data_IF_793422412601
#
_entry.id   IF_793422412601
#
_cell.length_a   1.000
_cell.length_b   1.000
_cell.length_c   1.000
_cell.angle_alpha   90.00
_cell.angle_beta   90.00
_cell.angle_gamma   90.00
#
_symmetry.space_group_name_H-M   'P 1'
#
loop_
_entity.id
_entity.type
_entity.pdbx_description
1 polymer ?
#
# COMPACT_ATOMS: atom_id res chain seq x y z
N UNK A 1 -16.54 7.39 3.44
CA UNK A 1 -16.45 8.65 3.15
C UNK A 1 -15.46 9.63 3.54
N UNK A 2 -15.94 9.99 4.59
CA UNK A 2 -15.04 11.03 4.79
C UNK A 2 -13.38 10.88 5.06
N UNK A 3 -13.18 9.54 5.82
CA UNK A 3 -11.94 9.08 6.12
C UNK A 3 -11.06 8.80 4.65
N UNK A 4 -11.56 8.26 3.61
CA UNK A 4 -11.30 7.77 2.62
C UNK A 4 -10.59 9.24 1.56
N UNK A 5 -11.49 10.33 1.77
CA UNK A 5 -11.38 11.38 1.72
C UNK A 5 -10.32 12.49 2.34
N UNK A 6 -10.41 12.02 3.80
CA UNK A 6 -8.82 12.81 4.59
C UNK A 6 -7.82 11.74 4.55
N UNK A 7 -7.86 10.29 3.69
CA UNK A 7 -6.32 9.82 3.41
C UNK A 7 -6.20 10.58 2.24
N UNK A 8 -7.15 10.56 1.29
CA UNK A 8 -6.58 11.09 0.05
C UNK A 8 -6.34 12.60 0.11
N UNK A 9 -6.80 13.15 1.02
CA UNK A 9 -6.72 15.02 1.05
C UNK A 9 -4.67 14.81 1.80
N UNK A 10 -4.82 13.96 2.41
CA UNK A 10 -3.39 13.98 3.39
C UNK A 10 -2.49 13.61 2.54
N UNK A 11 -2.55 12.74 1.43
CA UNK A 11 -1.56 12.02 0.35
C UNK A 11 -1.79 13.97 -0.79
N UNK A 12 -2.45 14.70 -0.17
CA UNK A 12 -2.37 16.29 -1.15
C UNK A 12 -1.72 16.95 -0.53
N UNK A 13 -1.45 16.98 1.39
CA UNK A 13 -0.63 17.82 2.22
C UNK A 13 0.34 17.67 2.77
N UNK A 14 1.27 18.51 1.98
CA UNK A 14 2.68 18.12 2.50
C UNK A 14 2.75 18.37 4.29
N UNK A 15 2.62 17.69 5.00
CA UNK A 15 2.81 17.89 6.36
C UNK A 15 4.08 18.59 6.67
N UNK A 16 5.06 19.51 6.99
CA UNK A 16 6.33 19.97 7.52
C UNK A 16 6.14 19.33 9.17
N UNK A 17 7.07 18.74 9.44
CA UNK A 17 7.60 18.39 10.62
C UNK A 17 6.76 16.92 11.35
N UNK A 18 7.62 15.99 10.50
CA UNK A 18 7.46 14.45 11.23
C UNK A 18 8.67 14.10 11.88
N UNK A 19 8.09 14.13 13.32
CA UNK A 19 9.51 14.05 14.32
C UNK A 19 8.62 13.11 15.37
N UNK A 20 9.09 11.96 15.32
CA UNK A 20 8.92 11.03 16.39
C UNK A 20 7.86 10.11 15.95
N UNK A 21 7.69 9.59 15.09
CA UNK A 21 6.76 8.35 14.86
C UNK A 21 7.57 6.98 14.62
N UNK A 22 8.21 6.40 15.93
CA UNK A 22 8.43 5.28 16.12
C UNK A 22 7.94 4.33 16.76
N UNK A 23 6.77 3.66 16.31
CA UNK A 23 6.47 2.82 16.89
C UNK A 23 6.34 1.78 15.98
N UNK A 24 7.17 1.00 15.29
CA UNK A 24 6.79 -0.30 14.52
C UNK A 24 6.86 -1.64 15.45
N UNK A 25 5.42 -1.87 15.40
CA UNK A 25 4.60 -2.50 16.26
C UNK A 25 4.77 -3.91 15.62
N UNK A 26 5.18 -5.04 17.04
CA UNK A 26 5.62 -6.50 16.25
C UNK A 26 4.01 -7.05 15.30
N UNK A 27 2.54 -6.32 15.35
CA UNK A 27 1.75 -6.32 14.30
C UNK A 27 1.74 -5.91 13.04
N UNK A 28 2.86 -5.45 12.64
CA UNK A 28 3.14 -4.92 12.07
C UNK A 28 3.39 -5.86 10.34
N UNK A 29 4.61 -6.37 11.08
CA UNK A 29 4.92 -8.07 10.23
C UNK A 29 4.29 -9.00 10.17
N UNK A 30 2.74 -9.00 10.82
CA UNK A 30 1.81 -9.88 10.70
C UNK A 30 0.68 -9.69 9.90
N UNK A 31 0.58 -8.41 9.67
CA UNK A 31 -0.55 -7.69 8.54
C UNK A 31 0.02 -7.63 7.68
N UNK A 32 1.41 -7.06 7.02
CA UNK A 32 2.03 -7.61 6.31
C UNK A 32 1.65 -8.67 5.52
N UNK A 33 2.10 -9.59 6.11
CA UNK A 33 2.63 -11.18 6.14
C UNK A 33 0.86 -11.53 5.61
N UNK A 34 0.20 -11.50 6.33
CA UNK A 34 -1.18 -11.69 5.96
C UNK A 34 -1.44 -10.99 4.32
N UNK A 35 -1.38 -9.84 4.48
CA UNK A 35 -1.75 -9.26 3.22
C UNK A 35 -1.32 -9.29 1.75
N UNK A 36 0.19 -9.93 1.81
CA UNK A 36 1.30 -10.29 1.16
C UNK A 36 0.84 -12.32 0.79
N UNK A 37 0.46 -12.54 1.52
CA UNK A 37 -0.41 -14.11 1.17
C UNK A 37 -1.49 -13.63 0.47
N UNK A 38 -2.64 -13.18 0.87
CA UNK A 38 -4.10 -12.84 0.31
C UNK A 38 -3.41 -12.39 -1.06
N UNK A 39 -2.39 -11.73 -1.12
CA UNK A 39 -1.81 -10.49 -2.26
C UNK A 39 -2.09 -11.64 -3.70
N UNK A 40 -0.97 -12.44 -3.19
CA UNK A 40 -0.39 -13.54 -3.87
C UNK A 40 -1.29 -15.25 -4.45
N UNK A 41 -2.29 -15.01 -3.50
CA UNK A 41 -3.93 -15.57 -3.42
C UNK A 41 -4.64 -14.92 -4.62
N UNK A 42 -4.80 -13.65 -4.68
CA UNK A 42 -5.72 -12.91 -5.68
C UNK A 42 -4.95 -12.47 -7.04
N UNK A 43 -3.58 -12.28 -6.84
CA UNK A 43 -2.56 -12.55 -7.99
C UNK A 43 -2.88 -13.42 -8.63
N UNK A 44 -2.59 -14.46 -8.16
CA UNK A 44 -2.49 -16.08 -9.06
C UNK A 44 -3.76 -16.59 -9.36
N UNK A 45 -5.00 -16.30 -8.63
CA UNK A 45 -5.81 -16.77 -9.61
C UNK A 45 -6.74 -15.81 -9.94
N UNK A 46 -6.43 -14.45 -10.14
CA UNK A 46 -7.57 -13.86 -10.76
C UNK A 46 -6.12 -12.76 -11.95
N UNK A 47 -6.85 -13.30 -13.39
CA UNK A 47 -6.09 -12.44 -14.16
C UNK A 47 -6.33 -10.69 -13.90
N UNK A 48 -5.45 -10.04 -14.36
CA UNK A 48 -5.40 -8.58 -14.63
C UNK A 48 -5.03 -8.06 -15.37
N UNK A 49 -5.37 -7.40 -16.42
CA UNK A 49 -4.78 -7.22 -17.94
C UNK A 49 -4.15 -8.24 -18.79
N UNK A 50 -4.69 -9.40 -18.64
CA UNK A 50 -4.46 -10.81 -19.06
C UNK A 50 -3.73 -11.53 -18.45
N UNK A 51 -2.82 -11.42 -17.57
CA UNK A 51 -1.70 -11.75 -16.54
C UNK A 51 -2.00 -11.93 -15.60
N UNK A 52 -1.52 -13.34 -14.64
CA UNK A 52 -1.57 -13.70 -13.55
C UNK A 52 -0.63 -12.46 -12.99
N UNK A 53 -0.37 -12.63 -11.60
CA UNK A 53 0.89 -11.96 -10.86
C UNK A 53 0.94 -12.50 -9.27
N UNK A 54 2.56 -12.57 -9.16
CA UNK A 54 3.21 -13.01 -7.68
C UNK A 54 3.85 -11.83 -7.29
N UNK A 55 3.38 -11.54 -6.21
CA UNK A 55 4.24 -10.24 -5.79
C UNK A 55 5.46 -10.62 -4.36
N UNK A 56 6.30 -9.92 -4.42
CA UNK A 56 7.53 -10.67 -4.03
C UNK A 56 7.93 -9.25 -3.01
N UNK A 57 8.54 -9.03 -1.73
CA UNK A 57 8.73 -8.64 -1.01
C UNK A 57 10.55 -7.89 -1.60
N UNK A 58 10.48 -6.78 -1.88
CA UNK A 58 12.25 -6.66 -2.46
C UNK A 58 12.01 -5.08 -1.66
N UNK A 59 13.29 -4.53 -1.62
CA UNK A 59 13.53 -3.47 -0.78
C UNK A 59 13.92 -2.08 -2.17
N UNK A 60 14.66 -2.78 -2.89
CA UNK A 60 14.87 -1.79 -4.29
C UNK A 60 14.89 -2.72 -5.20
N UNK A 61 14.43 -2.40 -6.51
CA UNK A 61 14.61 -3.32 -8.10
C UNK A 61 15.19 -2.63 -8.31
N UNK A 62 15.46 -3.22 -9.72
CA UNK A 62 16.32 -2.52 -10.99
C UNK A 62 15.64 -2.88 -12.64
N UNK A 63 14.19 -2.07 -12.94
CA UNK A 63 13.59 -2.75 -14.21
C UNK A 63 14.35 -1.87 -15.09
N UNK A 64 14.33 -1.87 -16.54
CA UNK A 64 14.74 -1.97 -17.60
C UNK A 64 16.03 -0.78 -17.38
N UNK A 65 16.63 -1.07 -16.69
CA UNK A 65 17.82 -0.11 -16.21
C UNK A 65 17.36 0.89 -15.39
N UNK A 66 16.43 1.08 -14.99
CA UNK A 66 15.89 1.78 -13.85
C UNK A 66 16.05 1.57 -12.29
N UNK A 67 16.90 2.38 -11.68
CA UNK A 67 16.82 1.57 -10.19
C UNK A 67 15.74 2.34 -9.64
N UNK A 68 15.11 1.78 -8.61
CA UNK A 68 13.75 1.67 -8.05
C UNK A 68 13.91 1.71 -6.36
N UNK A 69 13.97 2.54 -5.33
CA UNK A 69 13.97 2.06 -3.97
C UNK A 69 12.65 2.12 -3.31
N UNK A 70 12.07 1.32 -3.20
CA UNK A 70 10.47 0.80 -2.94
C UNK A 70 10.32 1.16 -1.88
N UNK A 71 11.18 0.29 -0.73
CA UNK A 71 11.18 0.69 0.78
C UNK A 71 11.21 2.60 1.35
N UNK A 72 12.32 3.09 0.83
CA UNK A 72 12.16 4.46 0.96
C UNK A 72 10.95 5.03 0.85
N UNK A 73 10.25 4.88 -0.80
CA UNK A 73 9.23 5.44 -0.81
C UNK A 73 7.81 4.90 0.05
N UNK A 74 8.15 3.55 0.43
CA UNK A 74 6.74 2.85 0.85
C UNK A 74 6.54 3.33 2.47
N UNK A 75 8.11 3.62 3.23
CA UNK A 75 8.59 4.17 4.06
C UNK A 75 8.34 5.82 4.25
N UNK A 76 8.31 6.90 3.54
CA UNK A 76 8.05 8.06 3.22
C UNK A 76 6.22 8.49 3.02
N UNK A 77 5.67 7.44 2.09
CA UNK A 77 4.44 7.43 2.03
C UNK A 77 3.57 7.43 3.70
N UNK A 78 4.26 6.11 4.01
CA UNK A 78 3.40 5.33 5.24
C UNK A 78 3.90 6.62 6.75
N UNK A 79 4.73 7.24 6.54
CA UNK A 79 5.02 8.15 7.72
C UNK A 79 4.13 9.18 7.74
N UNK A 80 3.72 9.92 6.05
CA UNK A 80 2.64 10.94 6.28
C UNK A 80 1.66 10.66 6.19
N UNK A 81 0.88 9.40 5.96
CA UNK A 81 -0.40 9.11 6.66
C UNK A 81 -0.52 8.66 8.18
N UNK A 82 0.65 8.07 8.14
CA UNK A 82 0.42 7.78 9.72
C UNK A 82 0.44 9.09 10.90
N UNK A 83 1.16 10.21 10.16
CA UNK A 83 1.42 11.28 11.36
C UNK A 83 -0.15 11.97 11.33
N UNK A 84 -1.27 11.45 10.87
CA UNK A 84 -2.81 11.76 10.54
C UNK A 84 -3.78 11.60 11.56
N UNK A 85 -4.41 12.43 12.68
CA UNK A 85 -5.57 12.36 13.77
C UNK A 85 -6.49 11.71 13.13
N UNK A 86 -6.97 10.42 13.07
CA UNK A 86 -7.80 9.86 12.95
C UNK A 86 -8.91 9.14 13.88
N UNK A 87 -10.27 9.16 13.61
CA UNK A 87 -11.37 9.29 14.41
C UNK A 87 -12.01 7.99 13.89
N UNK A 88 -12.80 7.71 14.64
CA UNK A 88 -13.55 6.30 14.44
C UNK A 88 -14.75 6.62 13.66
N UNK A 89 -14.65 5.67 12.20
CA UNK A 89 -14.97 5.41 10.84
C UNK A 89 -15.72 3.81 11.26
N UNK A 90 -16.88 3.73 10.95
CA UNK A 90 -17.54 2.72 10.79
C UNK A 90 -17.67 1.87 9.67
N UNK A 91 -16.88 3.21 8.41
CA UNK A 91 -16.52 2.44 6.84
C UNK A 91 -15.57 1.63 6.97
N UNK A 92 -14.53 1.67 8.21
CA UNK A 92 -12.80 0.99 8.07
C UNK A 92 -13.19 -0.05 9.25
N UNK A 93 -14.48 -0.53 9.59
CA UNK A 93 -14.33 -1.73 10.64
C UNK A 93 -13.74 -2.68 9.83
N UNK A 94 -13.92 -2.91 8.53
CA UNK A 94 -13.59 -4.24 7.66
C UNK A 94 -12.19 -4.00 6.69
N UNK A 95 -11.62 -2.69 7.00
CA UNK A 95 -10.76 -1.68 6.13
C UNK A 95 -10.92 -1.85 4.94
N UNK A 96 -10.26 -0.72 4.40
CA UNK A 96 -10.20 -0.57 2.86
C UNK A 96 -9.08 0.38 2.18
N UNK A 97 -8.90 0.54 0.94
CA UNK A 97 -7.80 0.67 0.23
C UNK A 97 -8.24 1.42 -0.39
N UNK A 98 -7.02 2.09 -0.78
CA UNK A 98 -6.81 3.67 -1.66
C UNK A 98 -5.87 3.51 -2.19
N UNK A 99 -6.21 3.72 -3.78
CA UNK A 99 -4.88 4.43 -4.67
C UNK A 99 -4.05 5.59 -4.78
N UNK A 100 -3.23 5.69 -4.38
CA UNK A 100 -2.28 6.74 -4.14
C UNK A 100 -1.64 7.01 -5.14
N UNK A 101 -1.40 6.36 -6.26
CA UNK A 101 -0.28 6.54 -7.15
C UNK A 101 -0.14 7.83 -8.04
N UNK A 102 -1.54 8.40 -8.34
CA UNK A 102 -1.71 9.53 -8.97
C UNK A 102 -1.49 10.87 -7.79
N UNK A 103 -0.89 10.50 -6.58
CA UNK A 103 -1.04 11.37 -5.53
C UNK A 103 0.82 11.20 -5.24
N UNK A 104 1.19 10.50 -5.05
CA UNK A 104 2.34 9.80 -4.57
C UNK A 104 3.55 8.74 -5.39
N UNK A 105 2.60 8.80 -6.64
CA UNK A 105 3.60 7.63 -7.32
C UNK A 105 5.02 8.44 -8.04
N UNK A 106 4.42 9.71 -8.69
CA UNK A 106 5.53 10.67 -9.56
C UNK A 106 5.52 10.51 -10.61
N UNK A 107 5.08 9.19 -11.51
CA UNK A 107 5.37 8.88 -12.50
C UNK A 107 6.43 7.70 -12.71
N UNK A 108 7.05 7.17 -10.98
CA UNK A 108 7.88 6.03 -10.82
C UNK A 108 7.46 5.02 -10.15
N UNK A 109 6.22 5.07 -9.17
CA UNK A 109 5.78 4.77 -8.28
C UNK A 109 4.38 3.59 -8.57
N UNK A 110 3.85 2.88 -8.63
CA UNK A 110 2.33 2.51 -8.11
C UNK A 110 2.06 2.47 -6.44
N UNK A 111 1.24 2.78 -6.06
CA UNK A 111 1.25 2.79 -4.72
C UNK A 111 -0.61 2.64 -4.33
N UNK A 112 -0.54 1.71 -3.39
CA UNK A 112 -1.38 1.71 -2.31
C UNK A 112 -1.52 1.20 -1.38
N UNK A 113 -2.39 1.97 -0.55
CA UNK A 113 -2.32 1.75 0.54
C UNK A 113 -3.63 1.37 1.28
N UNK A 114 -3.64 0.03 2.13
CA UNK A 114 -4.53 -0.67 3.21
C UNK A 114 -4.72 -0.07 4.21
N UNK A 115 -5.39 0.35 4.86
CA UNK A 115 -6.46 1.03 6.10
C UNK A 115 -7.24 0.32 6.95
N UNK A 116 -6.52 -0.49 7.23
CA UNK A 116 -7.04 -1.33 8.79
C UNK A 116 -7.28 -1.16 10.11
N UNK A 117 -8.65 -1.11 10.81
CA UNK A 117 -8.87 -1.28 12.45
C UNK A 117 -7.38 -2.09 13.11
N UNK A 118 -6.36 -1.43 14.23
CA UNK A 118 -5.43 -2.27 14.91
C UNK A 118 -5.93 -3.62 15.63
N UNK A 119 -7.11 -4.18 15.35
CA UNK A 119 -7.70 -5.41 15.44
C UNK A 119 -8.95 -5.52 14.93
N UNK A 120 -9.31 -6.85 14.70
CA UNK A 120 -10.35 -7.24 14.41
C UNK A 120 -10.22 -8.27 13.17
N UNK A 121 -11.16 -9.17 12.41
CA UNK A 121 -11.32 -9.82 11.58
C UNK A 121 -11.55 -8.94 10.27
N UNK A 122 -10.26 -9.12 9.40
CA UNK A 122 -10.16 -7.86 8.56
C UNK A 122 -10.53 -9.58 7.02
N UNK A 123 -11.01 -8.76 6.25
CA UNK A 123 -11.37 -9.52 4.95
C UNK A 123 -10.25 -9.37 3.69
N UNK A 124 -9.10 -10.01 4.03
CA UNK A 124 -7.80 -9.90 3.22
C UNK A 124 -7.86 -10.31 2.27
N UNK A 125 -8.39 -11.27 1.94
CA UNK A 125 -9.11 -11.83 0.61
C UNK A 125 -9.47 -10.31 -0.13
N UNK A 126 -10.48 -9.54 0.03
CA UNK A 126 -11.05 -8.55 -0.38
C UNK A 126 -9.51 -7.06 -0.83
N UNK A 127 -9.29 -7.06 0.38
CA UNK A 127 -8.18 -6.12 0.27
C UNK A 127 -7.18 -6.06 -0.41
N UNK A 128 -6.69 -7.50 -0.51
CA UNK A 128 -5.72 -8.59 -1.35
C UNK A 128 -6.11 -7.80 -3.33
N UNK A 129 -7.60 -8.07 -3.48
CA UNK A 129 -7.95 -8.49 -4.59
C UNK A 129 -8.13 -6.89 -5.20
N UNK A 130 -8.53 -5.95 -4.42
CA UNK A 130 -8.37 -4.60 -4.45
C UNK A 130 -7.07 -4.24 -4.73
N UNK A 131 -6.23 -4.43 -3.98
CA UNK A 131 -4.90 -4.08 -4.25
C UNK A 131 -3.85 -4.52 -5.99
N UNK A 132 -4.62 -5.76 -5.75
CA UNK A 132 -4.13 -6.76 -6.90
C UNK A 132 -4.68 -5.79 -8.34
N UNK A 133 -5.60 -4.97 -8.21
CA UNK A 133 -6.47 -4.41 -8.89
C UNK A 133 -5.66 -2.43 -9.63
N UNK A 134 -5.16 -2.37 -8.52
CA UNK A 134 -4.37 -1.12 -8.53
C UNK A 134 -3.07 -1.58 -8.94
N UNK A 135 -1.90 -2.50 -8.11
CA UNK A 135 -0.40 -2.84 -9.22
C UNK A 135 -0.37 -3.39 -10.21
N UNK A 136 -1.90 -4.13 -10.35
CA UNK A 136 -1.67 -4.95 -11.73
C UNK A 136 -1.40 -3.60 -12.90
N UNK A 137 -2.32 -2.40 -12.82
CA UNK A 137 -2.50 -1.90 -14.04
C UNK A 137 -1.19 -1.08 -14.17
N UNK A 138 -0.71 -0.87 -13.29
CA UNK A 138 0.14 0.53 -13.33
C UNK A 138 2.02 -0.34 -13.45
N UNK A 139 2.12 -1.58 -13.03
CA UNK A 139 3.37 -1.55 -12.45
C UNK A 139 4.58 -2.49 -13.75
N UNK A 140 5.66 -2.44 -13.51
CA UNK A 140 6.85 -3.01 -14.23
C UNK A 140 7.07 -4.23 -14.09
N UNK A 141 6.70 -5.79 -14.28
CA UNK A 141 7.29 -6.91 -13.97
C UNK A 141 8.89 -7.42 -14.17
N UNK A 142 9.54 -7.76 -12.94
CA UNK A 142 10.17 -7.64 -13.04
C UNK A 142 10.95 -9.52 -13.21
N UNK A 143 10.18 -10.21 -13.34
CA UNK A 143 10.16 -11.22 -13.94
C UNK A 143 9.05 -11.63 -14.82
N UNK A 144 8.45 -12.39 -16.10
CA UNK A 144 8.08 -12.21 -17.07
C UNK A 144 8.08 -13.68 -17.62
N UNK A 145 7.02 -14.74 -17.61
CA UNK A 145 6.51 -16.05 -18.31
C UNK A 145 5.74 -15.64 -18.89
N UNK A 146 5.18 -16.85 -19.27
CA UNK A 146 3.88 -16.94 -20.48
C UNK A 146 2.34 -16.14 -19.91
N UNK A 147 2.66 -16.60 -18.73
CA UNK A 147 1.04 -16.07 -18.09
C UNK A 147 1.30 -15.66 -16.35
N UNK A 148 2.61 -15.85 -16.03
CA UNK A 148 2.37 -14.87 -14.69
C UNK A 148 3.81 -13.88 -14.86
N UNK A 149 3.07 -12.73 -14.23
CA UNK A 149 4.52 -11.55 -14.10
C UNK A 149 4.78 -11.29 -12.55
N UNK A 150 6.48 -11.37 -12.09
CA UNK A 150 6.39 -11.70 -10.64
C UNK A 150 6.99 -9.86 -11.10
N UNK A 151 6.19 -9.56 -9.80
CA UNK A 151 6.69 -7.81 -9.70
C UNK A 151 6.46 -7.77 -8.00
N UNK A 152 7.81 -7.10 -7.66
CA UNK A 152 9.00 -6.63 -6.91
C UNK A 152 7.89 -5.70 -5.56
N UNK A 153 7.63 -5.35 -4.98
CA UNK A 153 6.77 -4.97 -4.38
C UNK A 153 7.50 -4.66 -2.74
N UNK A 154 7.54 -3.11 -2.52
CA UNK A 154 8.04 -2.86 -0.79
C UNK A 154 6.71 -2.63 0.12
N UNK A 155 6.51 -3.37 1.64
CA UNK A 155 5.83 -2.80 2.10
C UNK A 155 5.97 -2.30 3.65
N UNK A 156 5.01 -1.75 3.92
CA UNK A 156 5.66 -0.92 5.08
C UNK A 156 4.35 -0.23 5.92
N UNK A 157 3.93 -0.99 6.75
CA UNK A 157 3.35 -0.63 7.98
C UNK A 157 3.30 0.46 9.32
N UNK A 158 2.52 1.40 9.46
CA UNK A 158 2.43 2.18 10.20
C UNK A 158 1.17 2.31 11.18
N UNK A 159 1.05 2.64 12.19
CA UNK A 159 -0.51 2.80 12.91
C UNK A 159 -0.30 4.89 13.08
N UNK A 160 -1.78 4.83 12.40
CA UNK A 160 -2.26 6.23 12.28
C UNK A 160 -2.53 6.93 14.24
N UNK A 161 -2.17 8.26 14.16
CA UNK A 161 -2.44 8.96 15.49
C UNK A 161 -4.05 9.14 15.62
N UNK A 162 -4.45 9.17 17.05
CA UNK A 162 -5.55 9.39 17.48
C UNK A 162 -6.04 10.71 17.71
N UNK A 163 -7.31 10.84 16.95
CA UNK A 163 -7.42 12.53 17.59
C UNK A 163 -7.92 12.69 18.93
N UNK A 164 -8.06 13.93 19.05
CA UNK A 164 -8.01 14.25 20.58
C UNK A 164 -9.59 13.84 21.34
N UNK A 165 -10.73 14.10 19.97
CA UNK A 165 -12.04 13.70 20.33
C UNK A 165 -12.39 12.67 19.38
N UNK A 166 -13.29 11.83 19.92
CA UNK A 166 -13.35 10.17 18.97
C UNK A 166 -12.46 9.38 18.26
N UNK A 167 -11.15 9.59 18.61
CA UNK A 167 -9.95 8.96 17.67
C UNK A 167 -10.29 7.80 18.17
N UNK A 168 -9.66 6.79 16.82
CA UNK A 168 -9.19 5.64 16.68
C UNK A 168 -8.25 5.35 16.30
N UNK A 169 -7.14 4.80 16.07
CA UNK A 169 -6.21 4.11 15.63
C UNK A 169 -6.22 3.28 14.58
N UNK A 170 -5.91 3.66 13.23
CA UNK A 170 -5.68 2.15 12.10
C UNK A 170 -4.71 2.03 11.69
N UNK A 171 -4.34 0.70 11.48
CA UNK A 171 -2.87 0.12 10.88
C UNK A 171 -2.99 0.75 9.29
N UNK A 172 -2.21 1.47 8.86
CA UNK A 172 -2.07 1.36 7.19
C UNK A 172 -0.88 1.00 6.65
N UNK A 173 -0.52 -0.22 5.95
CA UNK A 173 0.15 -0.52 5.29
C UNK A 173 0.30 -0.21 3.86
N UNK A 174 1.51 0.08 3.48
CA UNK A 174 1.93 0.75 2.21
C UNK A 174 2.26 0.10 1.53
N UNK A 175 2.03 -0.04 0.16
CA UNK A 175 2.48 -0.92 -0.64
C UNK A 175 2.87 -0.45 -2.00
N UNK A 176 4.32 -0.35 -2.10
CA UNK A 176 5.20 0.50 -3.30
C UNK A 176 5.51 -0.71 -4.55
N UNK A 177 5.02 -0.64 -5.81
CA UNK A 177 6.09 -1.67 -6.67
C UNK A 177 6.35 -0.24 -7.69
N UNK A 178 7.05 -0.84 -8.74
CA UNK A 178 7.85 0.39 -9.79
C UNK A 178 7.10 0.42 -10.91
N UNK A 179 6.62 1.44 -11.37
CA UNK A 179 5.80 1.70 -12.76
C UNK A 179 6.41 1.14 -13.73
N UNK A 180 5.03 1.11 -14.45
CA UNK A 180 5.06 0.66 -15.86
C UNK A 180 5.80 1.91 -16.78
N UNK A 181 6.98 1.94 -17.77
CA UNK A 181 7.54 3.32 -18.53
C UNK A 181 6.63 3.17 -19.33
N UNK A 182 6.24 4.75 -19.45
CA UNK A 182 5.51 5.20 -20.57
C UNK A 182 5.98 4.84 -22.11
N UNK A 183 5.51 3.86 -22.68
CA UNK A 183 5.65 3.77 -24.16
C UNK A 183 6.39 4.98 -24.73
N UNK A 184 7.64 5.44 -24.95
CA UNK A 184 8.26 6.66 -25.63
C UNK A 184 7.58 6.20 -27.10
#
# INVERSE_FOLDING_TARGET
MKMFKKIMAVALTAVMAVSMLTGCAIGDAVHEKQLLNALNDAGTTTKVNGAFHKYVKDSKVKVNGVDYTLSEKATAVAKEIAAEKTQKNDKLNTGAVVDLTGLKGEGKYVIAAVVVPTSGDYKWNKLAGDVNAILANGYTATADTKDVKEVSVAMETRTTKKADQNGKEYDVIVIVAAVKPAKV
#
